data_IF_276642873702
#
_entry.id   IF_276642873702
#
_cell.length_a   1.000
_cell.length_b   1.000
_cell.length_c   1.000
_cell.angle_alpha   90.00
_cell.angle_beta   90.00
_cell.angle_gamma   90.00
#
_symmetry.space_group_name_H-M   'P 1'
#
loop_
_entity.id
_entity.type
_entity.pdbx_description
1 polymer ?
#
# COMPACT_ATOMS: atom_id res chain seq x y z
N UNK A 1 14.57 -10.22 -2.71
CA UNK A 1 13.33 -10.60 -4.10
C UNK A 1 13.46 -9.82 -5.00
N UNK A 2 13.06 -9.89 -6.37
CA UNK A 2 12.73 -9.28 -7.80
C UNK A 2 11.54 -8.87 -7.74
N UNK A 3 11.12 -8.06 -6.95
CA UNK A 3 9.29 -7.71 -7.90
C UNK A 3 8.58 -7.75 -6.65
N UNK A 4 7.52 -7.87 -6.80
CA UNK A 4 6.37 -8.07 -6.19
C UNK A 4 5.49 -9.19 -6.46
N UNK A 5 5.36 -10.06 -4.90
CA UNK A 5 4.77 -11.41 -4.95
C UNK A 5 3.23 -11.09 -4.76
N UNK A 6 2.58 -12.48 -4.64
CA UNK A 6 1.63 -12.48 -4.53
C UNK A 6 0.99 -11.36 -3.37
N UNK A 7 1.20 -11.65 -2.34
CA UNK A 7 0.90 -10.98 -1.34
C UNK A 7 1.35 -9.67 -1.10
N UNK A 8 2.53 -8.90 -1.88
CA UNK A 8 2.74 -7.95 -1.97
C UNK A 8 1.40 -7.08 -3.14
N UNK A 9 1.42 -7.90 -4.40
CA UNK A 9 0.39 -7.43 -5.22
C UNK A 9 -1.34 -7.39 -4.37
N UNK A 10 -1.57 -8.26 -3.69
CA UNK A 10 -2.63 -8.01 -2.76
C UNK A 10 -2.72 -7.09 -2.07
N UNK A 11 -1.98 -6.86 -1.30
CA UNK A 11 -1.68 -5.34 -0.05
C UNK A 11 -1.48 -4.09 -1.01
N UNK A 12 -1.39 -4.04 -2.22
CA UNK A 12 -1.36 -2.71 -3.03
C UNK A 12 -2.61 -2.36 -3.86
N UNK A 13 -3.36 -3.69 -4.30
CA UNK A 13 -4.38 -3.68 -4.90
C UNK A 13 -5.44 -3.28 -3.80
N UNK A 14 -5.15 -4.25 -2.54
CA UNK A 14 -5.99 -2.97 -1.59
C UNK A 14 -6.05 -1.93 -1.27
N UNK A 15 -5.41 -1.67 -1.01
CA UNK A 15 -4.70 -0.02 -0.50
C UNK A 15 -5.42 0.93 -1.29
N UNK A 16 -4.78 0.75 -2.99
CA UNK A 16 -5.29 1.34 -4.51
C UNK A 16 -6.56 1.58 -4.28
N UNK A 17 -7.59 0.26 -4.26
CA UNK A 17 -8.49 0.41 -5.12
C UNK A 17 -9.75 0.13 -3.67
N UNK A 18 -9.35 -0.18 -2.85
CA UNK A 18 -10.20 -0.23 -1.43
C UNK A 18 -10.19 0.93 -0.88
N UNK A 19 -9.28 1.39 -0.80
CA UNK A 19 -8.82 2.42 0.19
C UNK A 19 -8.27 3.69 -0.72
N UNK A 20 -8.74 3.72 -1.86
CA UNK A 20 -8.47 5.13 -2.60
C UNK A 20 -6.81 5.73 -2.72
N UNK A 21 -5.95 4.11 -2.28
CA UNK A 21 -4.25 5.11 -2.08
C UNK A 21 -4.32 5.28 -0.66
N UNK A 22 -4.94 5.18 0.36
CA UNK A 22 -4.74 5.53 1.69
C UNK A 22 -5.28 7.06 2.00
N UNK A 23 -5.22 7.52 3.53
CA UNK A 23 -4.44 6.66 3.92
C UNK A 23 -5.44 5.55 4.82
N UNK A 24 -4.99 4.40 5.03
CA UNK A 24 -5.44 3.65 5.39
C UNK A 24 -4.68 2.48 6.95
N UNK A 25 -5.22 2.24 8.21
CA UNK A 25 -4.77 2.21 8.84
C UNK A 25 -4.28 0.37 8.90
N UNK A 26 -3.21 -0.29 9.36
CA UNK A 26 -2.75 -1.27 8.91
C UNK A 26 -4.12 -2.56 9.90
N UNK A 27 -4.55 -2.51 10.67
CA UNK A 27 -5.49 -3.40 11.12
C UNK A 27 -6.51 -3.02 10.05
N UNK A 28 -7.39 -1.83 8.93
CA UNK A 28 -7.86 -1.68 8.39
C UNK A 28 -7.61 -2.83 7.25
N UNK A 29 -6.68 -2.83 6.65
CA UNK A 29 -5.52 -3.36 5.72
C UNK A 29 -5.93 -5.13 5.79
N UNK A 30 -5.48 -5.27 7.24
CA UNK A 30 -5.57 -6.67 7.43
C UNK A 30 -6.96 -7.45 7.77
N UNK A 31 -8.19 -6.58 8.33
CA UNK A 31 -9.16 -6.94 7.98
C UNK A 31 -9.55 -7.25 6.32
N UNK A 32 -9.33 -6.19 5.85
CA UNK A 32 -9.71 -6.76 4.12
C UNK A 32 -9.06 -7.25 3.43
N UNK A 33 -7.74 -7.76 3.56
CA UNK A 33 -7.20 -8.35 3.12
C UNK A 33 -7.53 -9.92 3.34
N UNK A 34 -7.97 -10.29 4.86
CA UNK A 34 -8.22 -11.41 5.79
C UNK A 34 -7.07 -12.18 5.74
N UNK A 35 -6.17 -11.05 6.74
CA UNK A 35 -4.68 -11.20 6.78
C UNK A 35 -4.33 -10.79 8.24
N UNK A 36 -3.78 -11.12 8.82
CA UNK A 36 -2.67 -10.61 10.36
C UNK A 36 -1.83 -9.26 10.46
N UNK A 37 -1.98 -8.33 10.95
CA UNK A 37 -1.70 -7.49 11.02
C UNK A 37 -0.29 -7.42 10.96
N UNK A 38 0.37 -8.24 11.89
CA UNK A 38 1.87 -8.45 12.01
C UNK A 38 2.47 -9.01 10.94
N UNK A 39 1.76 -9.72 10.14
CA UNK A 39 2.32 -10.29 9.27
C UNK A 39 1.87 -9.10 7.92
N UNK A 40 1.11 -8.30 7.88
CA UNK A 40 1.45 -6.92 6.91
C UNK A 40 2.56 -5.75 7.43
N UNK A 41 3.20 -5.78 8.88
CA UNK A 41 4.03 -4.96 9.40
C UNK A 41 5.16 -5.71 9.13
N UNK A 42 5.61 -6.99 9.37
CA UNK A 42 6.85 -7.81 9.47
C UNK A 42 7.52 -8.05 8.11
N UNK A 43 6.41 -8.38 7.10
CA UNK A 43 6.66 -9.28 6.34
C UNK A 43 6.49 -9.00 4.98
N UNK A 44 5.37 -7.70 5.01
CA UNK A 44 5.00 -7.30 3.67
C UNK A 44 5.39 -5.67 3.34
N UNK A 45 4.72 -4.76 4.50
CA UNK A 45 5.28 -3.34 4.73
C UNK A 45 6.96 -3.22 4.45
N UNK A 46 8.07 -3.86 5.02
CA UNK A 46 9.13 -3.25 4.86
C UNK A 46 9.63 -3.32 3.63
N UNK A 47 9.28 -4.07 2.69
CA UNK A 47 10.10 -4.27 1.67
C UNK A 47 9.33 -3.23 0.18
N UNK A 48 7.91 -3.11 0.78
CA UNK A 48 7.12 -2.27 -0.29
C UNK A 48 8.17 -0.80 0.04
N UNK A 49 7.75 -0.24 1.39
CA UNK A 49 8.25 0.88 1.86
C UNK A 49 9.79 0.83 1.94
N UNK A 50 10.47 0.45 1.80
CA UNK A 50 11.70 0.50 0.91
C UNK A 50 12.01 0.68 -0.42
N UNK A 51 11.11 -0.06 -1.49
CA UNK A 51 10.86 -0.24 -2.90
C UNK A 51 10.15 1.17 -3.11
N UNK A 52 9.81 2.54 -2.04
CA UNK A 52 9.34 3.04 -2.26
C UNK A 52 7.49 3.04 -2.98
N UNK A 53 7.08 2.14 -2.93
CA UNK A 53 5.85 1.92 -2.64
C UNK A 53 4.64 2.59 -1.85
N UNK A 54 5.16 2.23 -0.95
CA UNK A 54 4.21 2.59 0.37
C UNK A 54 5.09 3.28 1.56
N UNK A 55 4.50 4.36 2.05
CA UNK A 55 4.45 5.35 3.19
C UNK A 55 3.55 5.00 4.23
N UNK A 56 4.56 4.93 5.68
CA UNK A 56 3.63 5.21 6.80
C UNK A 56 3.09 6.72 7.03
N UNK A 57 2.49 7.38 7.48
CA UNK A 57 2.27 8.73 8.00
C UNK A 57 1.34 8.33 9.34
N UNK A 58 1.09 9.18 9.76
CA UNK A 58 0.14 9.68 10.90
C UNK A 58 -0.99 8.98 10.76
N UNK A 59 -1.62 8.84 10.18
CA UNK A 59 -2.79 8.61 9.39
C UNK A 59 -3.20 7.47 8.86
N UNK A 60 -1.90 7.09 8.57
CA UNK A 60 -1.86 5.52 8.39
C UNK A 60 -1.19 5.11 7.23
N UNK A 61 -1.19 4.17 6.22
CA UNK A 61 -0.65 3.62 4.77
C UNK A 61 -1.15 4.36 3.80
N UNK A 62 -0.07 5.31 3.02
CA UNK A 62 -0.60 5.66 1.66
C UNK A 62 0.31 4.96 0.76
N UNK A 63 -0.30 5.01 -0.66
CA UNK A 63 0.64 4.67 -1.73
C UNK A 63 1.20 5.77 -2.53
N UNK A 64 2.08 5.48 -2.96
CA UNK A 64 2.55 6.23 -3.64
C UNK A 64 2.41 6.55 -5.15
N UNK A 65 3.32 7.09 -5.80
CA UNK A 65 2.64 7.53 -7.40
C UNK A 65 3.13 6.33 -7.48
N UNK A 66 4.62 6.21 -7.33
CA UNK A 66 4.95 4.34 -8.03
C UNK A 66 3.71 3.22 -7.77
N UNK A 67 3.40 3.40 -7.12
CA UNK A 67 2.24 2.17 -6.89
C UNK A 67 1.53 2.03 -7.39
N UNK A 68 0.92 3.79 -7.76
CA UNK A 68 -0.05 3.61 -9.03
C UNK A 68 0.54 3.35 -10.27
N UNK A 69 1.09 3.42 -10.42
CA UNK A 69 2.23 3.42 -12.01
C UNK A 69 2.74 1.99 -12.36
N UNK A 70 3.07 1.21 -11.08
CA UNK A 70 3.07 -0.22 -11.09
C UNK A 70 2.13 -0.42 -11.55
N UNK A 71 0.97 -0.39 -11.27
CA UNK A 71 -0.50 -1.21 -11.57
C UNK A 71 -1.44 -0.33 -13.05
N UNK A 72 -0.81 0.52 -13.57
CA UNK A 72 -1.04 0.85 -14.65
C UNK A 72 -2.35 1.81 -14.31
N UNK A 73 -2.41 2.28 -13.08
CA UNK A 73 -3.46 3.45 -12.93
C UNK A 73 -2.41 4.91 -12.75
N UNK A 74 -3.83 5.96 -13.15
CA UNK A 74 -2.99 7.57 -13.01
C UNK A 74 -2.79 7.55 -11.58
N UNK A 75 -1.46 7.82 -11.30
CA UNK A 75 -1.57 8.62 -10.03
C UNK A 75 -2.77 10.04 -9.29
N UNK A 76 -3.02 10.46 -8.64
CA UNK A 76 -3.77 11.23 -8.17
C UNK A 76 -3.23 12.75 -8.56
N UNK A 77 -3.44 14.14 -8.55
CA UNK A 77 -2.84 15.22 -9.22
C UNK A 77 -2.85 15.96 -7.35
N UNK A 78 -1.66 16.26 -7.20
CA UNK A 78 -1.42 17.28 -5.98
C UNK A 78 -2.79 18.13 -5.86
N UNK A 79 -2.96 17.74 -4.46
CA UNK A 79 -4.00 18.74 -4.37
C UNK A 79 -3.06 20.27 -3.81
N UNK A 80 -3.83 21.24 -4.31
CA UNK A 80 -3.33 22.56 -4.44
C UNK A 80 -3.56 23.19 -3.19
N UNK A 81 -3.43 24.01 -2.72
CA UNK A 81 -3.64 24.74 -1.55
C UNK A 81 -3.83 25.71 -1.73
#
# INVERSE_FOLDING_TARGET
KDGLDTLDRRYLSMLLERFDGGPAGVEALAAAMAEDSGTLEDVIEPYLIQQGYVMRTARGRIATNMAYLQFGMTPPEPKDK
#
